data_IF_217045566755
#
_entry.id   IF_217045566755
#
_cell.length_a   1.000
_cell.length_b   1.000
_cell.length_c   1.000
_cell.angle_alpha   90.00
_cell.angle_beta   90.00
_cell.angle_gamma   90.00
#
_symmetry.space_group_name_H-M   'P 1'
#
loop_
_entity.id
_entity.type
_entity.pdbx_description
1 polymer ?
#
# COMPACT_ATOMS: atom_id res chain seq x y z
N UNK A 1 -8.70 -1.09 -14.65
CA UNK A 1 -8.57 -0.97 -12.77
C UNK A 1 -7.56 -1.42 -12.90
N UNK A 2 -7.47 -0.41 -11.10
CA UNK A 2 -5.75 -0.54 -11.09
C UNK A 2 -5.31 -1.58 -10.10
N UNK A 3 -3.90 -2.27 -10.80
CA UNK A 3 -3.52 -3.56 -10.26
C UNK A 3 -3.41 -3.33 -8.52
N UNK A 4 -3.66 -2.32 -7.92
CA UNK A 4 -3.57 -2.13 -6.87
C UNK A 4 -4.77 -2.23 -5.88
N UNK A 5 -6.43 -2.52 -6.82
CA UNK A 5 -7.24 -2.81 -5.98
C UNK A 5 -7.50 -4.26 -5.87
N UNK A 6 -7.64 -4.80 -4.16
CA UNK A 6 -7.87 -5.88 -3.54
C UNK A 6 -6.59 -6.58 -3.85
N UNK A 7 -5.21 -5.79 -4.19
CA UNK A 7 -4.11 -6.41 -4.03
C UNK A 7 -3.92 -6.75 -2.83
N UNK A 8 -4.04 -5.79 -1.48
CA UNK A 8 -4.07 -6.14 -0.27
C UNK A 8 -5.04 -6.06 -0.17
N UNK A 9 -5.82 -7.46 0.85
CA UNK A 9 -6.51 -7.71 1.71
C UNK A 9 -7.02 -7.18 2.90
N UNK A 10 -8.07 -7.22 4.04
CA UNK A 10 -8.46 -7.06 5.09
C UNK A 10 -9.31 -8.73 5.39
N UNK A 11 -8.37 -8.99 6.38
CA UNK A 11 -8.98 -10.25 6.98
C UNK A 11 -9.83 -10.45 7.62
N UNK A 12 -10.63 -10.83 7.78
CA UNK A 12 -12.07 -11.31 8.86
C UNK A 12 -13.05 -10.42 7.90
N UNK A 13 -13.24 -10.22 6.66
CA UNK A 13 -14.10 -9.97 5.76
C UNK A 13 -14.80 -10.92 4.94
N UNK A 14 -15.88 -11.33 4.60
CA UNK A 14 -16.70 -12.44 3.78
C UNK A 14 -17.15 -11.56 2.60
N UNK A 15 -16.96 -12.60 1.21
CA UNK A 15 -16.36 -13.13 1.27
C UNK A 15 -15.07 -13.71 1.24
N UNK A 16 -14.01 -14.14 2.27
CA UNK A 16 -12.52 -14.06 2.26
C UNK A 16 -11.77 -14.70 0.43
N UNK A 17 -12.00 -13.46 -0.41
CA UNK A 17 -10.87 -14.28 -1.37
C UNK A 17 -9.24 -13.64 -1.16
N UNK A 18 -8.44 -14.45 -1.26
CA UNK A 18 -7.33 -14.55 -0.90
C UNK A 18 -6.76 -13.20 -2.04
N UNK A 19 -5.97 -11.98 -1.18
CA UNK A 19 -5.75 -10.92 -2.14
C UNK A 19 -4.69 -11.82 -2.73
N UNK A 20 -4.11 -11.16 -4.55
CA UNK A 20 -3.33 -11.61 -5.26
C UNK A 20 -1.56 -11.29 -4.40
N UNK A 21 -1.44 -10.30 -3.23
CA UNK A 21 -0.06 -10.51 -2.42
C UNK A 21 -0.09 -11.34 -1.33
N UNK A 22 -0.84 -12.02 -1.18
CA UNK A 22 -1.18 -12.70 0.08
C UNK A 22 -1.29 -11.80 1.23
N UNK A 23 -0.92 -10.79 1.39
CA UNK A 23 -0.74 -9.75 2.55
C UNK A 23 -2.42 -9.50 2.95
N UNK A 24 -2.37 -9.31 3.91
CA UNK A 24 -3.59 -9.01 4.80
C UNK A 24 -3.18 -7.40 5.79
N UNK A 25 -3.83 -6.52 5.16
CA UNK A 25 -3.63 -4.77 6.37
C UNK A 25 -3.34 -5.15 7.73
N UNK A 26 -4.29 -5.90 8.33
CA UNK A 26 -4.80 -6.44 9.93
C UNK A 26 -3.79 -7.08 10.44
N UNK A 27 -2.76 -8.32 9.79
CA UNK A 27 -2.15 -9.24 10.23
C UNK A 27 -0.85 -8.42 9.88
N UNK A 28 -0.29 -7.30 9.20
CA UNK A 28 0.95 -7.16 9.11
C UNK A 28 0.81 -5.66 9.96
N UNK A 29 0.05 -4.71 9.66
CA UNK A 29 0.11 -3.01 10.59
C UNK A 29 -0.26 -3.96 12.21
N UNK A 30 -0.67 -5.08 12.36
CA UNK A 30 -1.14 -5.47 13.48
C UNK A 30 -2.13 -4.54 14.57
N UNK A 31 -2.95 -4.35 13.55
CA UNK A 31 -4.36 -3.39 13.85
C UNK A 31 -5.45 -4.44 14.84
N UNK A 32 -5.84 -4.31 16.13
CA UNK A 32 -6.86 -4.85 16.70
C UNK A 32 -8.02 -4.70 15.65
N UNK A 33 -8.60 -5.71 14.78
CA UNK A 33 -9.86 -5.50 14.24
C UNK A 33 -10.37 -6.42 15.01
N UNK A 34 -11.99 -5.84 15.84
CA UNK A 34 -12.24 -6.66 16.73
C UNK A 34 -13.05 -8.00 15.79
N UNK A 35 -12.92 -9.18 15.95
CA UNK A 35 -13.13 -10.07 15.15
C UNK A 35 -14.63 -10.19 14.45
N UNK A 36 -14.74 -9.77 13.57
CA UNK A 36 -16.09 -9.50 12.49
C UNK A 36 -17.13 -10.44 12.12
N UNK A 37 -16.68 -11.78 12.53
CA UNK A 37 -17.80 -13.31 12.59
C UNK A 37 -18.55 -13.27 13.28
N UNK A 38 -18.50 -11.81 14.60
CA UNK A 38 -19.89 -12.35 15.63
C UNK A 38 -21.14 -10.64 15.05
N UNK A 39 -20.58 -9.92 14.33
CA UNK A 39 -21.57 -8.90 13.90
C UNK A 39 -22.27 -9.54 12.71
N UNK A 40 -23.80 -9.38 12.07
CA UNK A 40 -24.43 -9.92 11.13
C UNK A 40 -24.19 -9.30 10.02
N UNK A 41 -24.76 -9.98 8.52
CA UNK A 41 -24.40 -9.77 7.00
C UNK A 41 -24.66 -8.18 7.23
N UNK A 42 -25.55 -7.13 7.58
CA UNK A 42 -25.53 -5.95 6.92
C UNK A 42 -24.35 -5.01 8.05
N UNK A 43 -23.89 -5.28 8.46
CA UNK A 43 -22.18 -5.05 9.05
C UNK A 43 -20.99 -5.26 8.35
N UNK A 44 -20.89 -6.34 7.43
CA UNK A 44 -20.18 -7.14 6.71
C UNK A 44 -20.01 -6.18 5.62
N UNK A 45 -21.38 -6.06 4.64
CA UNK A 45 -21.79 -5.55 3.49
C UNK A 45 -20.94 -3.87 3.43
N UNK A 46 -21.12 -3.09 5.05
CA UNK A 46 -21.11 -1.97 5.03
C UNK A 46 -19.77 -1.66 5.27
N UNK A 47 -18.45 -3.07 6.45
CA UNK A 47 -16.97 -2.98 5.91
C UNK A 47 -16.55 -3.10 4.57
N UNK A 48 -16.86 -3.94 3.87
CA UNK A 48 -16.84 -4.15 2.55
C UNK A 48 -16.65 -2.95 1.49
N UNK A 49 -17.98 -1.98 2.05
CA UNK A 49 -17.96 -0.73 1.31
C UNK A 49 -17.09 0.06 1.70
N UNK A 50 -16.99 0.25 2.67
CA UNK A 50 -16.12 1.26 3.71
C UNK A 50 -14.60 0.94 3.20
N UNK A 51 -13.73 -0.49 2.95
CA UNK A 51 -12.86 -1.09 2.68
C UNK A 51 -12.92 -0.32 1.04
N UNK A 52 -14.02 -0.69 0.42
CA UNK A 52 -13.26 -0.43 -0.87
C UNK A 52 -13.24 1.35 -1.20
N UNK A 53 -13.99 2.00 -0.36
CA UNK A 53 -13.67 3.43 -0.83
C UNK A 53 -12.37 3.89 0.00
N UNK A 54 -11.63 2.94 1.05
CA UNK A 54 -10.72 3.39 1.63
C UNK A 54 -9.25 3.26 1.08
N UNK A 55 -9.62 2.30 -0.05
CA UNK A 55 -8.55 1.44 -1.14
C UNK A 55 -8.97 2.90 -2.51
N UNK A 56 -9.61 3.05 -2.82
CA UNK A 56 -9.93 3.98 -4.33
C UNK A 56 -9.20 5.24 -3.82
N UNK A 57 -9.27 5.91 -2.18
CA UNK A 57 -8.73 6.92 -2.14
C UNK A 57 -7.34 6.72 -1.79
N UNK A 58 -6.69 5.63 -1.36
CA UNK A 58 -5.71 5.41 -0.93
C UNK A 58 -4.59 5.13 -2.23
N UNK A 59 -5.43 4.52 -3.34
CA UNK A 59 -4.35 4.03 -4.76
C UNK A 59 -4.13 5.33 -5.54
N UNK A 60 -5.18 6.28 -5.54
CA UNK A 60 -5.20 7.50 -6.20
C UNK A 60 -3.96 8.45 -5.33
N UNK A 61 -3.77 8.57 -3.95
CA UNK A 61 -3.02 9.30 -3.64
C UNK A 61 -1.70 8.76 -3.85
N UNK A 62 -1.69 7.14 -3.72
CA UNK A 62 -0.32 6.12 -3.48
C UNK A 62 0.43 6.53 -4.57
N UNK A 63 -0.15 5.95 -5.90
CA UNK A 63 0.21 6.56 -7.01
C UNK A 63 1.10 8.37 -7.22
N UNK A 64 0.51 8.99 -6.70
CA UNK A 64 0.90 10.25 -6.56
C UNK A 64 2.12 10.69 -5.52
N UNK A 65 2.79 9.82 -4.93
CA UNK A 65 3.10 9.62 -3.74
C UNK A 65 4.75 8.92 -4.54
N UNK A 66 4.44 7.93 -5.18
CA UNK A 66 5.24 7.11 -5.63
C UNK A 66 6.10 8.02 -6.66
N UNK A 67 5.21 8.61 -7.40
CA UNK A 67 5.81 10.20 -8.32
C UNK A 67 6.06 10.79 -8.01
N UNK A 68 6.09 11.52 -7.06
CA UNK A 68 6.88 12.23 -6.28
C UNK A 68 7.79 11.67 -5.86
N UNK A 69 7.68 11.20 -4.95
CA UNK A 69 9.19 10.43 -4.65
C UNK A 69 10.18 10.01 -5.69
N UNK A 70 10.10 9.59 -7.04
CA UNK A 70 10.70 9.23 -7.92
C UNK A 70 11.27 10.42 -8.46
N UNK A 71 10.44 11.46 -8.51
CA UNK A 71 10.69 13.13 -8.88
C UNK A 71 12.48 13.53 -7.34
N UNK A 72 11.65 13.58 -6.39
CA UNK A 72 12.42 13.76 -5.46
C UNK A 72 14.14 13.24 -5.11
N UNK A 73 14.01 12.06 -5.32
CA UNK A 73 15.15 11.27 -5.31
C UNK A 73 16.36 11.05 -6.37
N UNK A 74 15.53 10.55 -7.23
CA UNK A 74 15.88 10.72 -8.83
C UNK A 74 16.07 11.39 -10.39
N UNK A 75 14.79 12.73 -9.98
CA UNK A 75 14.60 13.77 -11.01
C UNK A 75 13.89 12.73 -11.81
N UNK A 76 13.15 11.62 -11.87
CA UNK A 76 12.56 10.89 -12.84
C UNK A 76 11.23 11.02 -12.76
N UNK A 77 10.14 11.32 -13.93
CA UNK A 77 9.17 11.75 -13.97
C UNK A 77 8.16 10.40 -14.83
N UNK A 78 8.70 9.80 -14.90
CA UNK A 78 8.44 8.47 -15.90
C UNK A 78 7.69 7.17 -15.05
N UNK A 79 6.77 8.14 -13.97
CA UNK A 79 5.92 6.53 -13.28
C UNK A 79 4.15 7.23 -13.94
N UNK A 80 3.94 6.09 -14.35
CA UNK A 80 2.23 6.23 -14.24
C UNK A 80 1.74 4.60 -13.64
N UNK A 81 0.49 4.51 -13.62
CA UNK A 81 -0.12 3.27 -13.06
C UNK A 81 0.36 2.18 -13.70
N UNK A 82 0.92 1.79 -14.65
CA UNK A 82 1.47 0.21 -15.55
C UNK A 82 3.02 0.28 -15.02
N UNK A 83 3.84 1.10 -14.72
CA UNK A 83 5.03 1.35 -14.12
C UNK A 83 4.76 1.02 -12.31
N UNK A 84 3.91 1.33 -12.28
CA UNK A 84 3.35 1.11 -10.61
C UNK A 84 2.99 -0.22 -10.58
N UNK A 85 2.20 -1.03 -11.33
CA UNK A 85 1.77 -2.11 -11.09
C UNK A 85 2.97 -3.18 -12.01
N UNK A 86 3.93 -2.83 -12.86
CA UNK A 86 5.17 -3.50 -13.10
C UNK A 86 6.02 -3.53 -11.82
N UNK A 87 5.70 -2.62 -11.03
CA UNK A 87 6.75 -2.61 -9.83
C UNK A 87 5.98 -3.19 -8.69
N UNK A 88 4.74 -3.68 -8.37
CA UNK A 88 3.90 -3.83 -7.39
C UNK A 88 4.13 -4.80 -6.15
N UNK A 89 5.43 -5.94 -6.61
CA UNK A 89 5.86 -6.40 -5.21
C UNK A 89 6.67 -5.74 -4.49
N UNK A 90 7.78 -4.79 -5.12
CA UNK A 90 8.64 -3.90 -4.00
C UNK A 90 7.90 -2.88 -3.47
N UNK A 91 6.24 -2.43 -4.50
CA UNK A 91 5.95 -0.95 -3.67
C UNK A 91 4.39 -2.10 -2.53
N UNK A 92 4.64 -3.15 -2.27
CA UNK A 92 3.55 -3.78 -1.62
C UNK A 92 3.40 -3.07 -0.32
N UNK A 93 4.99 -3.18 0.34
CA UNK A 93 4.98 -2.62 1.50
C UNK A 93 4.53 -0.95 2.15
N UNK A 94 5.28 -0.45 0.86
CA UNK A 94 4.96 0.89 1.12
C UNK A 94 3.34 1.23 1.24
N UNK A 95 2.93 0.71 0.43
CA UNK A 95 1.37 0.39 -0.14
C UNK A 95 1.11 0.07 1.25
N UNK A 96 1.15 -0.98 1.80
CA UNK A 96 0.51 -1.45 3.09
C UNK A 96 0.16 -0.20 4.20
N UNK A 97 1.46 0.57 4.31
CA UNK A 97 1.50 1.08 5.32
C UNK A 97 0.90 2.71 4.89
N UNK A 98 0.83 3.21 3.60
CA UNK A 98 -0.52 3.98 3.16
C UNK A 98 -1.88 3.27 3.36
N UNK A 99 -2.32 2.05 3.36
CA UNK A 99 -3.43 2.25 3.45
C UNK A 99 -3.90 2.30 5.25
N UNK A 100 -3.24 1.62 5.68
CA UNK A 100 -2.91 1.45 7.21
C UNK A 100 -3.06 3.13 7.69
N UNK A 101 -2.63 4.34 7.29
CA UNK A 101 -3.00 5.79 7.19
C UNK A 101 -4.23 6.12 7.12
N UNK A 102 -4.45 6.34 6.21
CA UNK A 102 -6.03 5.80 5.17
C UNK A 102 -7.20 5.23 6.15
N UNK A 103 -6.63 4.25 6.66
CA UNK A 103 -7.84 3.59 7.43
C UNK A 103 -8.20 3.99 8.86
N UNK A 104 -6.89 4.83 9.07
CA UNK A 104 -6.77 5.19 10.42
C UNK A 104 -7.35 6.87 10.12
N UNK A 105 -7.32 7.85 8.98
CA UNK A 105 -8.36 8.71 8.76
C UNK A 105 -9.46 7.82 8.94
N UNK A 106 -10.25 7.36 8.15
CA UNK A 106 -11.66 6.97 8.02
C UNK A 106 -12.17 6.43 9.31
N UNK A 107 -11.45 6.19 10.42
CA UNK A 107 -11.57 5.87 12.02
C UNK A 107 -11.82 6.62 12.84
N UNK A 108 -10.82 7.95 12.40
CA UNK A 108 -11.13 8.96 12.92
C UNK A 108 -12.36 10.01 12.29
N UNK A 109 -12.56 9.75 11.39
CA UNK A 109 -13.96 10.86 10.91
C UNK A 109 -14.74 10.45 10.81
N UNK A 110 -14.91 8.75 10.74
CA UNK A 110 -16.47 8.18 10.75
C UNK A 110 -16.98 6.76 11.87
N UNK A 111 -17.86 6.97 12.44
CA UNK A 111 -18.32 5.87 12.81
C UNK A 111 -18.69 4.47 12.59
N UNK A 112 -18.07 4.53 11.41
CA UNK A 112 -19.08 3.43 10.19
C UNK A 112 -17.57 1.97 10.94
N UNK A 113 -16.13 2.68 11.05
CA UNK A 113 -15.52 1.44 11.71
C UNK A 113 -15.47 1.70 13.27
N UNK A 114 -15.93 2.18 13.88
CA UNK A 114 -15.75 2.22 15.06
C UNK A 114 -16.49 1.15 15.98
N UNK A 115 -17.33 0.09 15.42
CA UNK A 115 -17.76 -0.82 15.74
C UNK A 115 -17.02 -2.34 14.99
N UNK A 116 -16.01 -1.87 14.31
CA UNK A 116 -15.30 -3.00 14.24
C UNK A 116 -14.15 -3.06 14.61
N UNK A 117 -13.60 -1.81 15.76
CA UNK A 117 -12.38 -2.09 15.71
C UNK A 117 -12.23 -1.57 16.91
N UNK A 118 -11.36 -1.56 18.23
CA UNK A 118 -11.34 -1.31 19.45
C UNK A 118 -10.80 0.10 19.23
N UNK A 119 -10.15 0.75 18.26
CA UNK A 119 -9.75 2.01 18.41
C UNK A 119 -10.18 3.47 18.10
N UNK A 120 -10.04 3.85 19.25
CA UNK A 120 -10.68 5.08 19.35
C UNK A 120 -9.93 6.26 18.48
N UNK A 121 -10.33 7.33 18.45
CA UNK A 121 -10.17 8.73 17.68
C UNK A 121 -8.35 9.52 18.15
N UNK A 122 -8.07 9.01 19.74
CA UNK A 122 -6.63 9.50 19.84
C UNK A 122 -5.69 8.16 19.26
N UNK A 123 -6.37 7.10 19.57
CA UNK A 123 -5.37 6.04 19.08
C UNK A 123 -5.12 6.01 17.93
N UNK A 124 -6.33 5.90 17.03
CA UNK A 124 -6.28 5.93 15.58
C UNK A 124 -5.26 7.61 15.05
N UNK A 125 -5.47 8.54 15.65
CA UNK A 125 -4.45 9.85 15.11
C UNK A 125 -3.07 9.14 15.53
N UNK A 126 -2.56 8.34 16.51
CA UNK A 126 -1.18 7.83 16.56
C UNK A 126 -0.76 6.69 15.90
N UNK A 127 -1.62 5.79 15.55
CA UNK A 127 -1.44 4.77 14.68
C UNK A 127 -1.62 5.46 13.29
N UNK A 128 -2.10 6.16 13.00
CA UNK A 128 -2.10 7.42 11.66
C UNK A 128 -0.22 7.74 11.69
N UNK A 129 -0.05 8.20 12.75
CA UNK A 129 1.65 9.32 12.30
C UNK A 129 2.58 8.07 12.69
N UNK A 130 2.40 6.86 12.90
CA UNK A 130 3.38 5.71 12.93
C UNK A 130 3.38 5.05 11.89
N UNK A 131 2.26 4.97 10.91
CA UNK A 131 2.32 4.33 9.39
C UNK A 131 2.54 5.40 8.69
N UNK A 132 2.49 6.70 8.73
CA UNK A 132 2.49 7.57 7.66
C UNK A 132 3.98 7.60 8.01
N UNK A 133 5.10 7.53 8.89
CA UNK A 133 6.64 7.63 8.80
C UNK A 133 6.87 6.30 8.52
N UNK A 134 6.38 5.10 9.04
CA UNK A 134 6.75 3.78 7.65
C UNK A 134 6.97 3.54 6.69
N UNK A 135 5.47 4.45 6.47
CA UNK A 135 5.26 4.12 5.11
C UNK A 135 6.52 5.12 4.27
N UNK A 136 7.02 6.60 4.47
CA UNK A 136 8.20 7.25 4.09
C UNK A 136 9.44 6.33 4.06
N UNK A 137 10.08 5.56 5.35
CA UNK A 137 10.76 4.74 5.45
C UNK A 137 10.94 3.60 4.18
N UNK A 138 9.55 3.22 4.46
CA UNK A 138 9.72 1.31 3.17
C UNK A 138 9.03 2.33 1.84
N UNK A 139 8.77 3.14 1.18
CA UNK A 139 8.90 3.87 -0.20
C UNK A 139 10.01 4.36 -0.69
N UNK A 140 10.72 4.81 0.09
CA UNK A 140 12.23 5.25 0.10
C UNK A 140 12.96 4.34 -0.03
N UNK A 141 13.01 3.30 0.60
CA UNK A 141 13.81 1.87 0.35
C UNK A 141 12.81 1.31 -0.50
N UNK A 142 11.82 1.18 -1.03
CA UNK A 142 11.63 0.40 -2.52
C UNK A 142 11.88 1.20 -3.74
N UNK A 143 11.70 2.67 -3.57
CA UNK A 143 12.14 3.34 -4.91
C UNK A 143 14.08 3.27 -5.22
N UNK A 144 14.68 2.81 -3.82
CA UNK A 144 15.98 3.31 -4.51
C UNK A 144 15.89 1.20 -4.72
N UNK A 145 15.77 0.70 -4.87
CA UNK A 145 16.04 -0.58 -5.35
C UNK A 145 15.37 -0.78 -6.38
N UNK A 146 14.32 -0.17 -7.04
CA UNK A 146 13.72 0.06 -8.04
C UNK A 146 14.33 0.60 -8.79
N UNK A 147 15.17 1.47 -9.07
CA UNK A 147 15.99 2.36 -9.62
C UNK A 147 17.54 2.15 -9.61
N UNK A 148 18.09 1.00 -8.50
CA UNK A 148 18.95 0.38 -8.81
C UNK A 148 18.79 -1.03 -9.59
N UNK A 149 17.82 -1.38 -9.61
CA UNK A 149 17.62 -2.31 -10.73
C UNK A 149 17.54 -2.21 -12.33
N UNK A 150 16.76 -1.40 -12.40
CA UNK A 150 16.84 -0.11 -13.68
C UNK A 150 18.33 -0.22 -14.40
N UNK A 151 18.76 0.63 -13.78
CA UNK A 151 21.00 0.40 -13.63
C UNK A 151 21.60 -0.40 -14.13
N UNK A 152 20.98 -1.71 -13.53
CA UNK A 152 21.83 -3.06 -14.01
C UNK A 152 20.96 -3.68 -15.09
N UNK A 153 20.05 -3.45 -15.44
CA UNK A 153 19.59 -4.25 -16.79
C UNK A 153 20.17 -3.46 -17.99
N UNK A 154 19.97 -1.61 -17.89
CA UNK A 154 20.73 -1.06 -19.14
C UNK A 154 22.19 -0.71 -19.24
N UNK A 155 22.89 -1.52 -18.06
CA UNK A 155 24.52 -1.54 -17.99
C UNK A 155 25.01 -2.62 -18.66
N UNK A 156 24.42 -3.45 -19.32
CA UNK A 156 25.10 -4.90 -19.51
C UNK A 156 25.31 -4.64 -21.51
N UNK A 157 25.89 -3.74 -21.71
CA UNK A 157 26.75 -3.85 -22.93
C UNK A 157 28.70 -3.66 -22.62
N UNK A 158 29.55 -4.33 -21.87
CA UNK A 158 30.78 -3.83 -22.08
C UNK A 158 30.83 -4.54 -23.33
N UNK A 159 31.31 -3.88 -24.45
CA UNK A 159 31.93 -4.22 -25.92
C UNK A 159 33.47 -4.56 -25.71
N UNK A 160 33.56 -5.77 -25.58
CA UNK A 160 35.44 -6.02 -25.99
C UNK A 160 35.75 -5.45 -26.98
N UNK A 161 36.91 -4.88 -26.59
CA UNK A 161 37.61 -3.74 -27.70
C UNK A 161 38.52 -4.98 -28.24
N UNK A 162 38.44 -5.93 -28.76
CA UNK A 162 39.80 -6.91 -29.30
C UNK A 162 40.92 -6.21 -29.63
N UNK A 163 41.75 -6.25 -28.64
CA UNK A 163 42.84 -5.72 -28.99
C UNK A 163 43.98 -7.08 -29.91
N UNK A 164 44.30 -6.86 -30.75
CA UNK A 164 44.83 -7.82 -31.65
C UNK A 164 46.42 -8.01 -31.46
N UNK A 165 46.97 -8.82 -31.35
CA UNK A 165 48.29 -8.50 -31.76
C UNK A 165 48.68 -9.30 -33.03
#
# INVERSE_FOLDING_TARGET
MSCLKDYIGIDGVIPAVTPPSGLFINRELTIPVQHISSVASTSQIDLATVWSEVQDKAIKKFIIRVQLGMQELFNSCDVDEDWVCANIEKLAMPFIYYLGSELMIEIKHTNRINRYTTIDKHRATELKYEFDNEFQVQLKAALTLINAGEKRETGSVYTYVEVLP
#
